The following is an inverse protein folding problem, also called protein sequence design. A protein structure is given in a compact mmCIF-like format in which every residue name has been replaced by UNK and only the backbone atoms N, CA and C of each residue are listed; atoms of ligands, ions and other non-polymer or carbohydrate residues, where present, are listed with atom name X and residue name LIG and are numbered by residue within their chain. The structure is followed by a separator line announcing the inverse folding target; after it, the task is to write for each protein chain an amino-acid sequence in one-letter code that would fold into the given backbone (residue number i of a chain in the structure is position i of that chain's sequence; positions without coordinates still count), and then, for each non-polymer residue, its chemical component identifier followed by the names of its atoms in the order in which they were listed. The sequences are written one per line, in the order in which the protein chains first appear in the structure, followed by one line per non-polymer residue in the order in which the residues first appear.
data_IF_253345366468
#
_entry.id   IF_253345366468
#
_cell.length_a   1.000
_cell.length_b   1.000
_cell.length_c   1.000
_cell.angle_alpha   90.00
_cell.angle_beta   90.00
_cell.angle_gamma   90.00
#
_symmetry.space_group_name_H-M   'P 1'
#
loop_
_entity.id
_entity.type
_entity.pdbx_description
1 polymer ?
#
# COMPACT_ATOMS: atom_id res chain seq x y z
N UNK A 1 6.95 -4.73 -11.52
CA UNK A 1 8.56 -5.89 -12.59
C UNK A 1 8.57 -4.98 -13.79
N UNK A 2 9.42 -4.58 -13.75
CA UNK A 2 10.11 -3.75 -15.16
C UNK A 2 11.46 -4.27 -15.58
N UNK A 3 11.55 -4.24 -16.94
CA UNK A 3 13.27 -4.12 -17.28
C UNK A 3 14.16 -3.32 -16.95
N UNK A 4 15.35 -3.17 -17.24
CA UNK A 4 16.34 -2.02 -16.59
C UNK A 4 16.09 -1.03 -17.99
N UNK A 5 16.13 -0.11 -17.74
CA UNK A 5 15.46 1.00 -18.85
C UNK A 5 15.64 2.83 -18.40
N UNK A 6 15.00 3.51 -19.34
CA UNK A 6 14.74 4.63 -19.08
C UNK A 6 13.77 4.38 -18.12
N UNK A 7 11.97 3.67 -18.42
CA UNK A 7 11.32 3.53 -17.43
C UNK A 7 11.73 3.37 -16.23
N UNK A 8 12.52 2.28 -15.70
CA UNK A 8 13.08 1.72 -14.53
C UNK A 8 13.68 3.21 -13.76
N UNK A 9 14.44 3.71 -14.63
CA UNK A 9 15.43 4.60 -13.98
C UNK A 9 14.27 5.75 -13.53
N UNK A 10 13.10 6.42 -14.36
CA UNK A 10 12.27 7.21 -14.48
C UNK A 10 11.66 6.74 -12.32
N UNK A 11 10.84 5.56 -12.95
CA UNK A 11 10.52 5.53 -11.64
C UNK A 11 11.38 5.50 -10.68
N UNK A 12 12.71 4.75 -10.49
CA UNK A 12 13.45 4.68 -9.49
C UNK A 12 13.81 6.27 -8.76
N UNK A 13 14.07 7.41 -9.77
CA UNK A 13 14.39 8.88 -9.28
C UNK A 13 12.64 9.42 -8.99
N UNK A 14 12.18 8.91 -9.37
CA UNK A 14 10.10 9.38 -8.99
C UNK A 14 10.14 9.19 -7.39
N UNK A 15 10.54 8.02 -7.51
CA UNK A 15 10.13 7.12 -5.42
C UNK A 15 11.16 7.73 -4.78
N UNK A 16 12.43 7.51 -4.97
CA UNK A 16 13.63 7.47 -3.93
C UNK A 16 12.84 9.04 -2.93
N UNK A 17 13.25 10.34 -3.67
CA UNK A 17 12.66 11.28 -2.94
C UNK A 17 11.57 11.12 -1.95
N UNK A 18 9.95 11.06 -1.76
CA UNK A 18 9.71 10.91 -1.14
C UNK A 18 9.59 9.33 -0.55
N UNK A 19 10.27 8.51 -0.42
CA UNK A 19 10.11 6.96 0.60
C UNK A 19 12.07 7.04 1.20
N UNK A 20 12.49 6.81 0.53
CA UNK A 20 13.92 6.29 0.15
C UNK A 20 15.07 7.43 1.17
N UNK A 21 15.03 8.39 1.47
CA UNK A 21 15.63 9.54 2.41
C UNK A 21 15.65 9.74 3.64
N UNK A 22 17.41 9.81 4.50
CA UNK A 22 17.54 10.34 5.52
C UNK A 22 16.73 11.05 6.27
N UNK A 23 15.69 12.58 5.30
CA UNK A 23 14.42 13.10 5.50
C UNK A 23 13.38 12.50 5.66
N UNK A 24 13.31 11.19 4.96
CA UNK A 24 11.72 11.09 5.23
C UNK A 24 11.70 10.32 6.31
N UNK A 25 12.88 9.70 6.69
CA UNK A 25 13.35 8.85 8.29
C UNK A 25 12.36 9.46 9.13
N UNK A 26 13.39 11.10 9.03
CA UNK A 26 13.21 11.86 10.44
C UNK A 26 11.98 12.57 10.58
N UNK A 27 11.26 12.58 9.11
CA UNK A 27 9.89 13.19 9.31
C UNK A 27 8.54 11.73 9.27
N UNK A 28 8.91 10.96 9.56
CA UNK A 28 8.26 9.78 9.66
C UNK A 28 8.73 9.37 11.13
N UNK A 29 9.33 8.70 11.26
CA UNK A 29 9.88 8.08 13.01
C UNK A 29 8.98 8.76 13.65
N UNK A 30 8.32 9.30 13.86
CA UNK A 30 7.67 9.89 15.10
C UNK A 30 6.38 9.38 14.80
N UNK A 31 5.68 9.08 14.11
CA UNK A 31 4.40 8.11 13.20
C UNK A 31 4.59 6.70 13.75
N UNK A 32 6.03 6.24 13.33
CA UNK A 32 6.20 4.65 13.56
C UNK A 32 5.96 4.64 14.85
N UNK A 33 6.86 5.82 15.71
CA UNK A 33 7.31 5.12 16.97
C UNK A 33 5.70 5.15 17.53
N UNK A 34 4.97 6.03 17.46
CA UNK A 34 3.40 6.36 17.86
C UNK A 34 2.68 4.80 17.54
N UNK A 35 2.63 4.46 16.35
CA UNK A 35 2.04 3.52 16.06
C UNK A 35 2.42 2.11 16.77
N UNK A 36 3.97 2.06 16.51
CA UNK A 36 4.62 0.72 17.67
C UNK A 36 3.84 0.73 18.92
N UNK A 37 3.75 1.82 19.70
CA UNK A 37 3.11 2.30 20.65
C UNK A 37 2.08 1.95 20.92
N UNK A 38 1.22 2.17 20.22
CA UNK A 38 0.22 1.63 20.05
C UNK A 38 -0.38 0.27 20.61
N UNK A 39 0.45 -0.92 19.14
CA UNK A 39 0.59 -1.79 19.41
C UNK A 39 0.86 -2.35 20.79
N UNK A 40 1.85 -1.95 21.60
CA UNK A 40 2.14 -2.32 23.04
C UNK A 40 0.73 -2.31 23.78
N UNK A 41 0.08 -0.59 23.88
CA UNK A 41 -0.66 -0.57 24.87
C UNK A 41 -2.12 -1.92 23.82
N UNK A 42 -2.27 -1.70 22.86
CA UNK A 42 -3.05 -2.96 22.36
C UNK A 42 -2.99 -4.31 22.65
N UNK A 43 -2.03 -5.01 22.49
CA UNK A 43 -1.40 -6.13 23.33
C UNK A 43 -1.75 -6.54 24.65
N UNK A 44 -1.28 -5.40 25.60
CA UNK A 44 -1.08 -5.04 27.56
C UNK A 44 -2.47 -4.91 27.62
N UNK A 45 -3.60 -4.46 26.77
CA UNK A 45 -5.20 -4.28 26.94
C UNK A 45 -5.78 -5.23 27.19
N UNK A 46 -5.53 -6.60 26.19
CA UNK A 46 -5.89 -7.86 25.60
C UNK A 46 -5.46 -8.85 26.73
N UNK A 47 -6.85 -9.43 27.64
CA UNK A 47 -6.59 -10.12 28.79
C UNK A 47 -6.26 -11.75 28.24
N UNK A 48 -6.45 -12.20 26.81
CA UNK A 48 -5.66 -13.04 26.63
C UNK A 48 -4.40 -12.79 26.29
N UNK A 49 -3.64 -12.14 26.16
CA UNK A 49 -1.93 -12.01 26.09
C UNK A 49 -1.06 -12.45 26.92
N UNK A 50 -1.99 -12.24 28.08
CA UNK A 50 -0.86 -12.30 29.31
C UNK A 50 -1.04 -13.88 29.63
N UNK A 51 -2.14 -15.11 29.02
CA UNK A 51 -3.31 -15.66 29.69
C UNK A 51 -2.79 -16.94 28.73
N UNK A 52 -3.86 -17.37 27.73
CA UNK A 52 -4.35 -18.14 26.44
C UNK A 52 -3.07 -17.79 25.15
N UNK A 53 -2.20 -16.31 25.16
CA UNK A 53 -0.98 -16.18 24.14
C UNK A 53 -2.31 -15.62 23.11
N UNK A 54 -1.79 -14.70 21.78
CA UNK A 54 -2.15 -14.10 21.09
C UNK A 54 -1.91 -14.46 19.72
N UNK A 55 -2.02 -14.42 18.56
CA UNK A 55 -1.43 -14.22 17.32
C UNK A 55 -0.82 -12.70 17.41
N UNK A 56 0.12 -12.60 17.35
CA UNK A 56 0.56 -11.02 17.58
C UNK A 56 1.04 -10.33 15.83
N UNK A 57 0.86 -11.59 14.88
CA UNK A 57 1.11 -11.20 13.79
C UNK A 57 -0.47 -10.25 13.05
N UNK A 58 -1.49 -10.83 13.37
CA UNK A 58 -2.66 -9.49 13.04
C UNK A 58 -2.21 -7.76 13.45
N UNK A 59 -2.23 -7.80 14.54
CA UNK A 59 -1.70 -6.31 15.04
C UNK A 59 -1.00 -5.93 14.40
N UNK A 60 0.24 -6.79 14.24
CA UNK A 60 1.84 -5.85 13.15
C UNK A 60 1.60 -6.14 11.96
N UNK A 61 -0.09 -6.68 11.59
CA UNK A 61 -0.21 -6.71 10.27
C UNK A 61 -0.54 -4.92 9.62
N UNK A 62 -1.66 -4.63 11.23
CA UNK A 62 -1.94 -2.80 11.37
C UNK A 62 -1.13 -2.17 11.13
N UNK A 63 0.13 -2.46 11.71
CA UNK A 63 1.43 -1.61 11.79
C UNK A 63 1.86 -1.13 10.69
N UNK A 64 2.54 -2.03 10.13
CA UNK A 64 3.31 -2.50 9.31
C UNK A 64 1.69 -1.42 8.18
N UNK A 65 0.43 -1.87 7.75
CA UNK A 65 -0.43 -0.91 7.01
C UNK A 65 -0.47 0.44 7.22
N UNK A 66 -0.23 1.04 8.34
CA UNK A 66 -0.60 2.31 9.16
C UNK A 66 0.98 2.91 8.60
N UNK A 67 2.24 2.18 8.97
CA UNK A 67 3.20 2.66 8.25
C UNK A 67 3.52 3.05 7.16
N UNK A 68 2.93 2.11 6.19
CA UNK A 68 3.20 2.70 4.66
C UNK A 68 2.09 3.47 3.89
N UNK A 69 0.57 3.42 5.05
CA UNK A 69 -0.32 4.31 4.42
C UNK A 69 -0.18 5.80 4.84
N UNK A 70 0.19 6.14 5.97
CA UNK A 70 0.46 7.49 6.52
C UNK A 70 1.47 8.03 5.20
N UNK A 71 2.74 7.23 5.24
CA UNK A 71 3.89 7.81 4.32
C UNK A 71 3.09 8.38 2.82
N UNK A 72 2.40 7.40 1.87
CA UNK A 72 1.77 7.02 0.80
C UNK A 72 0.77 8.31 1.10
N UNK A 73 -0.43 8.45 1.69
CA UNK A 73 -1.55 8.79 1.63
C UNK A 73 -1.85 10.21 2.85
N UNK A 74 -0.66 10.20 3.67
CA UNK A 74 -0.62 10.67 5.44
C UNK A 74 -2.49 10.08 6.09
N UNK A 75 -2.88 8.71 5.18
CA UNK A 75 -3.75 8.34 6.58
C UNK A 75 -3.41 6.89 7.34
N UNK A 76 -4.05 6.41 8.42
CA UNK A 76 -4.17 5.36 9.21
C UNK A 76 -5.32 5.09 8.95
N UNK A 77 -5.58 3.75 9.72
CA UNK A 77 -6.25 2.91 10.01
C UNK A 77 -6.38 2.96 11.55
N UNK A 78 -8.33 2.68 11.48
CA UNK A 78 -8.11 2.93 12.95
C UNK A 78 -8.14 1.75 14.07
N UNK A 79 -8.30 0.22 13.44
CA UNK A 79 -8.72 -1.16 14.12
C UNK A 79 -8.28 -2.10 13.36
N UNK A 80 -7.96 -3.12 13.93
CA UNK A 80 -7.98 -4.15 13.11
C UNK A 80 -9.37 -4.67 12.28
N UNK A 81 -10.19 -4.18 13.10
CA UNK A 81 -12.22 -4.05 12.45
C UNK A 81 -12.47 -2.89 11.57
N UNK A 82 -11.44 -2.10 10.97
CA UNK A 82 -11.84 -1.04 10.02
C UNK A 82 -12.30 -1.59 8.96
N UNK A 83 -13.61 -1.09 8.91
CA UNK A 83 -13.76 -2.09 7.08
C UNK A 83 -12.75 -1.67 6.08
N UNK A 84 -12.50 -0.46 5.76
CA UNK A 84 -11.57 -0.10 5.01
C UNK A 84 -10.34 -0.80 4.89
N UNK A 85 -9.93 -1.23 6.10
CA UNK A 85 -8.82 -1.65 6.31
C UNK A 85 -8.58 -3.66 5.83
N UNK A 86 -9.83 -4.33 6.40
CA UNK A 86 -10.45 -5.33 6.18
C UNK A 86 -10.65 -5.44 4.72
N UNK A 87 -11.03 -4.65 3.95
CA UNK A 87 -11.28 -5.05 2.37
C UNK A 87 -10.00 -4.86 1.58
N UNK A 88 -9.09 -3.54 1.80
CA UNK A 88 -7.72 -3.41 1.65
C UNK A 88 -6.90 -4.39 1.78
N UNK A 89 -7.14 -5.36 3.20
CA UNK A 89 -6.09 -6.08 3.08
C UNK A 89 -6.72 -7.79 2.39
N UNK A 90 -8.06 -7.73 2.39
CA UNK A 90 -8.44 -9.18 1.27
C UNK A 90 -8.18 -8.77 -0.28
N UNK A 91 -8.27 -7.63 -0.51
CA UNK A 91 -7.62 -7.15 -1.78
C UNK A 91 -5.76 -7.43 -2.25
N UNK A 92 -5.53 -6.75 -1.31
CA UNK A 92 -4.12 -7.20 -1.20
C UNK A 92 -3.63 -8.85 -1.11
N UNK A 93 -4.76 -9.71 -0.44
CA UNK A 93 -4.04 -11.12 -0.12
C UNK A 93 -4.82 -11.63 -1.53
N UNK A 94 -5.88 -11.46 -2.16
CA UNK A 94 -6.21 -12.18 -3.43
C UNK A 94 -5.12 -12.02 -4.27
N UNK A 95 -4.40 -10.63 -4.52
CA UNK A 95 -3.85 -10.42 -5.81
C UNK A 95 -2.16 -11.04 -5.34
N UNK A 96 -1.92 -11.24 -4.08
CA UNK A 96 -0.97 -11.95 -3.74
C UNK A 96 -1.11 -13.56 -4.11
N UNK A 97 -2.51 -14.13 -3.51
CA UNK A 97 -2.75 -15.47 -3.83
C UNK A 97 -2.51 -15.81 -5.48
N UNK A 98 -3.21 -14.95 -6.48
CA UNK A 98 -3.13 -15.53 -7.42
C UNK A 98 -1.69 -14.91 -8.44
N UNK A 99 -1.08 -14.18 -7.99
CA UNK A 99 1.10 -13.91 -8.54
C UNK A 99 1.62 -14.88 -7.89
N UNK A 100 1.25 -15.96 -7.02
CA UNK A 100 1.96 -17.55 -6.09
C UNK A 100 1.84 -19.01 -6.33
N UNK A 101 -0.05 -18.43 -6.86
CA UNK A 101 -0.28 -19.99 -7.31
C UNK A 101 0.09 -20.84 -8.12
N UNK A 102 0.09 -22.12 -7.94
CA UNK A 102 0.67 -23.27 -9.17
C UNK A 102 -0.26 -23.52 -10.54
N UNK A 103 -1.62 -23.09 -9.92
CA UNK A 103 -2.56 -23.12 -10.69
C UNK A 103 -2.54 -22.11 -12.63
N UNK A 104 -1.28 -21.49 -13.14
CA UNK A 104 -0.49 -20.77 -14.16
C UNK A 104 0.43 -21.25 -14.76
N UNK A 105 0.99 -22.14 -13.94
CA UNK A 105 2.57 -22.82 -14.34
C UNK A 105 2.40 -23.19 -15.61
N UNK A 106 1.52 -24.26 -15.86
CA UNK A 106 1.36 -25.14 -16.86
C UNK A 106 1.14 -24.34 -18.34
N UNK A 107 0.77 -22.94 -18.53
CA UNK A 107 0.52 -22.27 -19.45
C UNK A 107 2.15 -21.15 -19.39
N UNK A 108 2.74 -20.91 -18.40
CA UNK A 108 3.86 -20.35 -18.36
C UNK A 108 5.21 -21.04 -19.09
N UNK A 109 5.26 -22.43 -18.30
CA UNK A 109 6.03 -23.36 -18.79
C UNK A 109 5.56 -23.64 -20.35
N UNK A 110 5.04 -23.87 -20.40
CA UNK A 110 4.65 -24.46 -21.84
C UNK A 110 3.59 -23.92 -22.71
N UNK A 111 3.89 -22.67 -23.41
CA UNK A 111 3.48 -21.50 -23.98
C UNK A 111 2.27 -21.95 -24.95
N UNK A 112 2.27 -23.08 -25.57
CA UNK A 112 1.57 -23.60 -26.53
C UNK A 112 -0.24 -23.86 -25.44
N UNK A 113 0.25 -23.95 -24.14
CA UNK A 113 -1.10 -24.27 -22.77
C UNK A 113 -1.88 -22.90 -22.65
N UNK A 114 -1.27 -21.59 -23.10
CA UNK A 114 -1.63 -20.51 -22.39
C UNK A 114 -2.52 -20.03 -22.89
N UNK A 115 -3.73 -20.68 -23.99
CA UNK A 115 -4.69 -20.20 -24.27
C UNK A 115 -5.77 -20.94 -22.94
N UNK A 116 -5.59 -22.14 -22.85
CA UNK A 116 -6.25 -22.59 -21.67
C UNK A 116 -6.22 -21.67 -20.58
N UNK A 117 -5.63 -20.82 -20.09
CA UNK A 117 -5.35 -19.76 -18.75
C UNK A 117 -6.14 -18.68 -19.43
N UNK A 118 -7.07 -18.60 -19.98
CA UNK A 118 -8.14 -17.61 -20.20
C UNK A 118 -8.62 -17.18 -19.15
N UNK A 119 -9.06 -18.30 -18.37
CA UNK A 119 -10.26 -18.16 -17.20
C UNK A 119 -9.26 -17.18 -16.15
N UNK A 120 -8.39 -17.85 -15.75
CA UNK A 120 -7.21 -17.29 -15.23
C UNK A 120 -6.64 -16.07 -15.39
N UNK A 121 -6.31 -15.42 -16.29
CA UNK A 121 -6.34 -14.20 -16.72
C UNK A 121 -6.91 -13.26 -16.58
N UNK A 122 -8.19 -13.60 -16.76
CA UNK A 122 -9.83 -13.00 -16.73
C UNK A 122 -9.43 -12.72 -15.13
N UNK A 123 -9.44 -13.85 -14.15
CA UNK A 123 -10.03 -13.48 -12.64
C UNK A 123 -8.91 -12.50 -12.61
N UNK A 124 -7.48 -12.48 -12.95
CA UNK A 124 -6.42 -11.31 -12.50
C UNK A 124 -6.77 -10.39 -13.13
N UNK A 125 -7.31 -10.01 -14.37
CA UNK A 125 -7.57 -8.52 -14.25
C UNK A 125 -9.00 -7.95 -13.42
N UNK A 126 -9.84 -9.27 -13.32
CA UNK A 126 -10.83 -8.14 -12.81
C UNK A 126 -10.47 -7.83 -11.52
N UNK A 127 -9.38 -8.89 -10.42
CA UNK A 127 -8.94 -8.43 -9.16
C UNK A 127 -7.81 -7.29 -9.07
N UNK A 128 -7.42 -7.24 -10.38
CA UNK A 128 -6.42 -5.71 -10.86
C UNK A 128 -7.36 -4.87 -10.33
N UNK A 129 -8.34 -4.80 -11.55
CA UNK A 129 -9.42 -3.99 -11.60
C UNK A 129 -9.85 -3.61 -10.58
N UNK A 130 -10.87 -4.62 -10.01
CA UNK A 130 -11.12 -3.97 -8.44
C UNK A 130 -10.36 -3.07 -7.28
N UNK A 131 -9.02 -3.74 -7.41
CA UNK A 131 -7.87 -3.30 -6.84
C UNK A 131 -7.54 -1.60 -7.21
N UNK A 132 -7.53 -1.60 -8.22
CA UNK A 132 -6.73 0.15 -8.76
C UNK A 132 -8.19 0.96 -8.35
N UNK A 133 -9.36 0.46 -8.82
CA UNK A 133 -10.48 1.32 -8.44
C UNK A 133 -10.39 1.88 -7.16
N UNK A 134 -10.02 0.59 -6.15
CA UNK A 134 -10.33 0.95 -4.66
C UNK A 134 -9.29 1.92 -3.78
N UNK A 135 -8.17 1.78 -4.71
CA UNK A 135 -6.97 2.71 -4.51
C UNK A 135 -7.29 3.87 -4.99
N UNK A 136 -8.13 3.75 -6.25
CA UNK A 136 -8.56 5.45 -7.05
C UNK A 136 -9.57 6.42 -5.86
N UNK A 137 -10.29 5.32 -5.80
CA UNK A 137 -11.77 6.34 -5.07
C UNK A 137 -11.36 6.57 -3.50
N UNK A 138 -10.60 5.83 -3.00
CA UNK A 138 -10.29 5.96 -1.47
C UNK A 138 -9.31 6.09 -0.62
N UNK A 139 -8.14 6.57 -1.55
CA UNK A 139 -6.66 7.37 -1.46
C UNK A 139 -6.37 8.34 -2.22
N UNK A 140 -6.06 7.98 -4.06
CA UNK A 140 -6.07 8.80 -4.81
C UNK A 140 -6.71 10.35 -5.07
N UNK A 141 -7.90 9.97 -5.12
CA UNK A 141 -9.07 11.21 -5.38
C UNK A 141 -8.95 12.19 -4.51
N UNK A 142 -8.44 11.28 -3.19
CA UNK A 142 -8.54 12.05 -2.05
C UNK A 142 -6.88 13.03 -1.97
N UNK A 143 -5.92 12.45 -2.33
CA UNK A 143 -4.92 13.26 -1.96
C UNK A 143 -5.28 14.64 -3.64
N UNK A 144 -5.82 14.05 -4.58
CA UNK A 144 -6.12 15.11 -6.08
C UNK A 144 -6.93 16.52 -5.20
N UNK A 145 -7.90 15.96 -4.29
CA UNK A 145 -9.21 16.57 -4.23
C UNK A 145 -7.73 17.89 -2.97
N UNK A 146 -7.21 17.49 -1.98
CA UNK A 146 -6.47 18.10 -1.28
C UNK A 146 -5.57 18.90 -2.06
N UNK A 147 -4.81 18.52 -2.76
CA UNK A 147 -3.88 19.12 -4.04
C UNK A 147 -4.57 20.59 -4.75
N UNK A 148 -5.90 20.17 -5.31
CA UNK A 148 -6.77 20.95 -5.80
C UNK A 148 -7.47 22.22 -4.85
N UNK A 149 -7.83 21.64 -3.80
CA UNK A 149 -8.00 23.07 -2.47
C UNK A 149 -7.27 23.79 -1.80
N UNK A 150 -5.88 23.52 -1.93
CA UNK A 150 -4.65 23.73 -1.57
C UNK A 150 -3.91 24.61 -2.21
N UNK A 151 -4.82 25.84 -3.35
CA UNK A 151 -4.15 26.39 -4.26
C UNK A 151 -3.04 27.68 -3.84
N UNK A 152 -2.80 27.25 -2.31
CA UNK A 152 -2.09 27.94 -1.58
C UNK A 152 -1.50 26.94 -0.39
N UNK A 153 -0.74 26.01 -0.56
CA UNK A 153 0.50 25.07 0.18
C UNK A 153 1.53 26.44 0.60
N UNK A 154 1.07 26.95 1.89
CA UNK A 154 2.11 27.67 2.21
C UNK A 154 3.44 26.81 2.12
N UNK A 155 4.42 27.11 2.15
CA UNK A 155 6.11 27.13 2.27
C UNK A 155 5.84 26.65 4.00
N UNK A 156 5.69 25.48 3.90
CA UNK A 156 5.72 24.63 5.19
C UNK A 156 4.72 23.09 5.82
N UNK A 157 4.07 23.09 4.77
CA UNK A 157 3.14 21.70 4.51
C UNK A 157 3.72 20.95 3.49
N UNK A 158 4.04 19.58 5.01
CA UNK A 158 4.62 18.16 4.29
C UNK A 158 3.98 17.36 3.16
N UNK A 159 4.77 17.43 2.24
CA UNK A 159 3.72 16.52 1.23
C UNK A 159 4.23 15.05 1.22
N UNK A 160 2.82 14.02 1.39
CA UNK A 160 3.27 12.74 1.71
C UNK A 160 3.51 12.23 0.13
N UNK A 161 3.96 11.11 -0.14
CA UNK A 161 4.56 10.61 -1.04
C UNK A 161 3.34 10.18 -1.89
N UNK A 162 2.44 10.43 -2.14
CA UNK A 162 1.34 10.23 -3.16
C UNK A 162 1.80 11.52 -4.19
N UNK A 163 2.02 12.95 -3.30
CA UNK A 163 1.59 14.23 -3.71
C UNK A 163 3.23 15.06 -4.57
N UNK A 164 3.98 13.73 -4.39
CA UNK A 164 5.20 13.53 -5.65
C UNK A 164 4.92 12.93 -6.90
N UNK A 165 4.26 12.22 -6.28
CA UNK A 165 4.40 10.97 -7.52
C UNK A 165 2.87 11.84 -8.58
N UNK A 166 2.05 13.08 -7.85
CA UNK A 166 1.02 13.30 -8.54
C UNK A 166 1.42 14.63 -9.55
N UNK A 167 2.35 15.30 -8.58
CA UNK A 167 3.31 16.10 -8.87
C UNK A 167 4.09 15.75 -10.17
N UNK A 168 4.88 14.33 -9.99
CA UNK A 168 5.33 13.97 -11.25
C UNK A 168 4.77 13.81 -12.65
N UNK A 169 3.78 13.60 -12.02
CA UNK A 169 2.99 13.25 -13.56
C UNK A 169 2.29 14.17 -14.18
N UNK A 170 2.22 15.46 -13.33
CA UNK A 170 2.08 16.70 -14.14
C UNK A 170 3.26 17.27 -14.96
N UNK A 171 4.27 16.84 -14.28
CA UNK A 171 5.60 17.45 -15.14
C UNK A 171 6.48 17.07 -16.39
N UNK A 172 5.60 15.54 -16.87
CA UNK A 172 6.28 14.69 -17.68
C UNK A 172 6.90 14.00 -17.22
#
# INVERSE_FOLDING_TARGET
FTVYGEHWRKMRRIMTVPFFTNKVVQQYRFAWEDEIRRVVEDVRSNPEASSGGIVIRRRLQLLMYNIMYRMMFDRRFESENDPLFIKLKALNGERSRLAQSFDYNYGDFIPILRPFLRGYLKLCREIKETRLNFFKEHFVEERKNIASTTTTMKNGELKCAMDHILDAQNKG
#
